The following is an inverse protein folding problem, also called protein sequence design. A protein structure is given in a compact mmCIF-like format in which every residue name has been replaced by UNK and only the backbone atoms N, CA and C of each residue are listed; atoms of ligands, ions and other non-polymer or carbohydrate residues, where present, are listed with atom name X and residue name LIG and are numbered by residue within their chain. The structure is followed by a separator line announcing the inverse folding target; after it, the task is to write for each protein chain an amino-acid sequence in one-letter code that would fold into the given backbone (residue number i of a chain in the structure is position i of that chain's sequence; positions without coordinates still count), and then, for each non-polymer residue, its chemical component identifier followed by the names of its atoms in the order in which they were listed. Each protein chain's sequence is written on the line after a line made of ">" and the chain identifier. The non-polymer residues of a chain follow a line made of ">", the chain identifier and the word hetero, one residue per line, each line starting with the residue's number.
data_IF_987722315951
#
_entry.id   IF_987722315951
#
_cell.length_a   1.000
_cell.length_b   1.000
_cell.length_c   1.000
_cell.angle_alpha   90.00
_cell.angle_beta   90.00
_cell.angle_gamma   90.00
#
_symmetry.space_group_name_H-M   'P 1'
#
loop_
_entity.id
_entity.type
_entity.pdbx_description
1 polymer ?
#
# COMPACT_ATOMS: atom_id res chain seq x y z
N UNK A 1 39.08 -19.03 19.28
CA UNK A 1 37.91 -18.77 20.20
C UNK A 1 37.84 -17.09 19.81
N UNK A 2 38.81 -16.65 19.95
CA UNK A 2 38.37 -14.72 19.68
C UNK A 2 38.31 -14.58 17.98
N UNK A 3 39.13 -15.63 17.15
CA UNK A 3 38.79 -15.33 15.75
C UNK A 3 37.74 -15.31 15.22
N UNK A 4 37.02 -16.90 15.90
CA UNK A 4 35.64 -17.25 15.20
C UNK A 4 34.20 -16.02 15.61
N UNK A 5 34.58 -15.38 17.39
CA UNK A 5 33.96 -14.53 17.76
C UNK A 5 33.60 -13.39 16.67
N UNK A 6 34.98 -12.98 16.16
CA UNK A 6 35.41 -11.83 15.55
C UNK A 6 34.27 -11.45 14.66
N UNK A 7 34.79 -12.77 13.30
CA UNK A 7 33.83 -13.24 12.06
C UNK A 7 32.09 -13.23 12.53
N UNK A 8 32.16 -14.22 13.47
CA UNK A 8 30.45 -13.44 13.68
C UNK A 8 29.87 -12.58 14.33
N UNK A 9 30.85 -11.55 14.65
CA UNK A 9 30.36 -9.82 14.74
C UNK A 9 29.83 -9.81 13.42
N UNK A 10 31.18 -9.72 12.38
CA UNK A 10 31.02 -9.03 11.60
C UNK A 10 29.85 -9.15 10.75
N UNK A 11 29.68 -10.52 10.52
CA UNK A 11 28.79 -11.28 9.76
C UNK A 11 27.48 -10.14 10.46
N UNK A 12 27.20 -10.30 11.70
CA UNK A 12 25.96 -9.82 11.99
C UNK A 12 26.00 -8.56 11.48
N UNK A 13 27.11 -7.46 11.92
CA UNK A 13 27.06 -6.20 11.54
C UNK A 13 26.87 -6.06 9.61
N UNK A 14 27.55 -6.32 8.70
CA UNK A 14 26.94 -6.92 7.65
C UNK A 14 25.53 -7.04 7.30
N UNK A 15 25.08 -7.97 8.21
CA UNK A 15 23.61 -8.37 7.93
C UNK A 15 22.83 -7.48 8.20
N UNK A 16 23.21 -6.13 9.35
CA UNK A 16 22.85 -5.07 9.13
C UNK A 16 22.27 -3.99 8.37
N UNK A 17 24.22 -4.21 7.98
CA UNK A 17 24.20 -2.83 7.11
C UNK A 17 23.28 -3.32 5.68
N UNK A 18 23.12 -4.67 5.24
CA UNK A 18 22.66 -4.61 3.98
C UNK A 18 20.59 -4.62 4.60
N UNK A 19 20.29 -5.08 5.56
CA UNK A 19 19.21 -4.75 5.93
C UNK A 19 18.55 -3.15 5.98
N UNK A 20 19.54 -2.35 6.23
CA UNK A 20 19.59 -0.93 6.27
C UNK A 20 19.63 -0.45 4.99
N UNK A 21 20.29 -0.57 3.96
CA UNK A 21 20.45 -0.08 2.88
C UNK A 21 18.94 -0.87 2.06
N UNK A 22 18.58 -1.78 2.33
CA UNK A 22 17.68 -2.41 1.26
C UNK A 22 16.18 -1.20 1.97
N UNK A 23 16.32 -1.29 3.28
CA UNK A 23 15.01 -0.14 4.15
C UNK A 23 15.12 0.97 3.18
N UNK A 24 16.35 1.64 3.34
CA UNK A 24 16.75 3.31 2.52
C UNK A 24 16.14 3.44 1.28
N UNK A 25 16.40 2.38 0.48
CA UNK A 25 16.48 2.06 -1.06
C UNK A 25 14.80 2.27 -1.27
N UNK A 26 13.87 1.42 -0.31
CA UNK A 26 12.55 1.01 -0.70
C UNK A 26 11.36 2.21 0.33
N UNK A 27 11.93 2.75 1.34
CA UNK A 27 11.55 3.50 2.16
C UNK A 27 10.95 5.13 1.07
N UNK A 28 11.45 5.35 0.12
CA UNK A 28 10.64 6.79 -0.35
C UNK A 28 9.30 6.06 -1.37
N UNK A 29 9.65 4.85 -1.74
CA UNK A 29 8.63 4.13 -3.02
C UNK A 29 7.42 3.78 -1.62
N UNK A 30 7.61 2.44 -1.06
CA UNK A 30 6.90 2.62 0.46
C UNK A 30 5.89 4.03 0.73
N UNK A 31 6.93 4.70 1.56
CA UNK A 31 5.60 6.09 2.06
C UNK A 31 4.72 6.68 0.75
N UNK A 32 5.14 6.86 -0.27
CA UNK A 32 4.64 7.14 -1.57
C UNK A 32 3.21 5.91 -1.63
N UNK A 33 3.52 5.16 -1.60
CA UNK A 33 2.40 4.41 -2.21
C UNK A 33 1.58 3.89 -0.83
N UNK A 34 1.98 4.27 0.38
CA UNK A 34 0.98 4.32 1.66
C UNK A 34 -0.32 5.85 1.88
N UNK A 35 0.45 6.35 1.48
CA UNK A 35 0.07 7.91 1.30
C UNK A 35 -0.56 8.15 0.44
N UNK A 36 -0.38 7.89 -0.87
CA UNK A 36 -1.52 7.60 -1.94
C UNK A 36 -2.72 6.89 -1.19
N UNK A 37 -2.38 5.56 -0.90
CA UNK A 37 -3.99 4.74 -0.15
C UNK A 37 -4.87 5.44 0.40
N UNK A 38 -4.18 5.87 1.90
CA UNK A 38 -4.37 6.82 2.84
C UNK A 38 -5.15 7.72 2.17
N UNK A 39 -5.37 8.92 1.91
CA UNK A 39 -5.11 9.88 1.13
C UNK A 39 -6.71 9.38 -0.07
N UNK A 40 -6.85 8.35 -0.91
CA UNK A 40 -7.66 8.28 -1.25
C UNK A 40 -8.50 6.92 -0.68
N UNK A 41 -8.66 6.66 0.60
CA UNK A 41 -9.44 6.15 1.53
C UNK A 41 -10.33 7.07 2.33
N UNK A 42 -9.60 8.31 2.35
CA UNK A 42 -9.84 9.33 3.07
C UNK A 42 -10.97 9.94 1.69
N UNK A 43 -11.02 10.22 0.69
CA UNK A 43 -11.27 10.94 -0.54
C UNK A 43 -12.33 9.81 -0.23
N UNK A 44 -12.28 8.22 -0.51
CA UNK A 44 -13.76 7.78 -0.60
C UNK A 44 -14.38 7.67 0.50
N UNK A 45 -13.98 8.33 1.76
CA UNK A 45 -15.20 8.39 3.31
C UNK A 45 -15.68 10.01 2.82
N UNK A 46 -15.36 10.58 1.67
CA UNK A 46 -15.88 11.92 1.58
C UNK A 46 -17.06 11.92 0.67
N UNK A 47 -17.23 10.57 -0.10
CA UNK A 47 -18.42 10.38 -1.35
C UNK A 47 -19.73 10.36 -0.82
N UNK A 48 -20.77 10.35 -0.84
CA UNK A 48 -22.03 10.60 -0.79
C UNK A 48 -22.64 9.05 -1.00
N UNK A 49 -22.22 8.64 -2.17
CA UNK A 49 -22.63 7.01 -2.22
C UNK A 49 -21.55 6.12 -2.67
N UNK A 50 -21.58 4.96 -2.71
CA UNK A 50 -20.22 3.96 -3.58
C UNK A 50 -21.51 2.73 -4.23
N UNK A 51 -21.13 2.92 -5.36
CA UNK A 51 -21.45 1.81 -6.63
C UNK A 51 -21.35 0.13 -6.08
N UNK A 52 -22.11 -0.46 -6.61
CA UNK A 52 -22.11 -1.61 -6.30
C UNK A 52 -20.39 -2.58 -6.58
N UNK A 53 -19.91 -3.03 -5.86
CA UNK A 53 -18.42 -3.54 -6.06
C UNK A 53 -17.40 -2.68 -5.59
N UNK A 54 -17.67 -1.09 -5.51
CA UNK A 54 -16.42 -0.48 -5.09
C UNK A 54 -16.43 0.04 -3.72
N UNK A 55 -17.12 -0.82 -2.55
CA UNK A 55 -16.85 -0.24 -1.28
C UNK A 55 -16.07 -1.54 -1.18
N UNK A 56 -15.95 -2.81 -1.29
CA UNK A 56 -15.85 -4.30 -1.32
C UNK A 56 -14.21 -4.15 -1.25
N UNK A 57 -14.00 -3.12 -3.11
CA UNK A 57 -12.52 -3.17 -2.90
C UNK A 57 -11.86 -1.94 -2.03
N UNK A 58 -12.66 -1.20 -1.61
CA UNK A 58 -12.55 0.31 -0.34
C UNK A 58 -11.79 -0.85 0.81
N UNK A 59 -12.79 -1.69 1.34
CA UNK A 59 -12.26 -2.53 2.58
C UNK A 59 -11.28 -3.53 1.96
N UNK A 60 -11.00 -4.08 0.81
CA UNK A 60 -9.52 -4.83 0.17
C UNK A 60 -8.37 -3.88 0.66
N UNK A 61 -8.77 -2.13 0.20
CA UNK A 61 -7.70 -1.81 0.26
C UNK A 61 -7.03 -1.16 1.25
N UNK A 62 -8.22 -0.97 2.34
CA UNK A 62 -7.90 -0.79 4.01
C UNK A 62 -7.01 -2.06 4.59
N UNK A 63 -7.54 -3.34 4.63
CA UNK A 63 -7.08 -4.34 4.91
C UNK A 63 -5.77 -4.85 4.54
N UNK A 64 -5.47 -4.96 3.32
CA UNK A 64 -3.84 -4.59 2.84
C UNK A 64 -2.80 -3.49 3.14
N UNK A 65 -3.70 -2.26 2.84
CA UNK A 65 -3.05 -0.72 3.62
C UNK A 65 -2.30 -1.19 5.30
N UNK A 66 -3.37 -1.71 5.60
CA UNK A 66 -2.90 -2.31 7.01
C UNK A 66 -1.97 -3.14 7.52
N UNK A 67 -1.83 -4.67 6.83
CA UNK A 67 -1.28 -5.66 6.54
C UNK A 67 0.43 -4.77 6.10
N UNK A 68 0.23 -4.30 5.45
CA UNK A 68 1.80 -3.62 4.79
C UNK A 68 2.02 -2.20 6.09
N UNK A 69 1.47 -1.69 6.48
CA UNK A 69 2.03 -1.30 8.11
C UNK A 69 2.98 -2.49 9.04
N UNK A 70 1.88 -3.22 9.39
CA UNK A 70 2.38 -4.03 9.74
C UNK A 70 3.67 -4.82 9.54
N UNK A 71 3.79 -5.67 8.51
CA UNK A 71 4.78 -5.80 7.85
C UNK A 71 6.26 -4.83 7.55
N UNK A 72 5.58 -3.83 7.71
CA UNK A 72 7.42 -2.45 7.35
C UNK A 72 7.87 -2.40 8.75
N UNK A 73 6.64 -2.72 9.65
CA UNK A 73 7.22 -2.53 11.28
C UNK A 73 8.07 -3.90 11.97
N UNK A 74 7.72 -4.74 10.86
CA UNK A 74 8.28 -6.06 10.85
C UNK A 74 9.91 -6.57 10.23
N UNK A 75 10.21 -5.21 9.50
CA UNK A 75 11.40 -5.25 9.11
C UNK A 75 11.10 -6.14 7.86
N UNK A 76 9.78 -6.31 7.34
CA UNK A 76 9.49 -7.07 6.00
C UNK A 76 9.59 -6.10 4.89
N UNK A 77 10.37 -4.94 4.47
CA UNK A 77 10.41 -3.79 3.82
C UNK A 77 9.91 -4.40 2.57
N UNK A 78 10.43 -5.45 1.92
CA UNK A 78 10.04 -5.90 0.42
C UNK A 78 8.64 -6.58 0.51
N UNK A 79 8.29 -6.99 1.15
CA UNK A 79 7.00 -7.77 1.15
C UNK A 79 5.80 -6.38 1.97
N UNK A 80 6.30 -5.86 2.45
CA UNK A 80 5.39 -4.53 2.61
C UNK A 80 5.41 -3.43 1.26
N UNK A 81 5.96 -3.27 0.98
CA UNK A 81 5.81 -2.35 -0.60
C UNK A 81 5.24 -3.15 -1.49
N UNK A 82 4.88 -4.57 -1.61
CA UNK A 82 4.62 -4.93 -2.11
C UNK A 82 2.99 -5.36 -2.29
N UNK A 83 2.95 -5.41 -1.09
CA UNK A 83 1.44 -5.12 -0.19
C UNK A 83 0.69 -3.99 -0.05
N UNK A 84 1.75 -2.80 -0.29
CA UNK A 84 1.52 -1.21 0.01
C UNK A 84 0.38 -0.97 -2.01
N UNK A 85 1.64 -1.88 -3.06
CA UNK A 85 0.98 -1.73 -4.18
C UNK A 85 -0.49 -2.69 -4.88
N UNK A 86 -0.56 -3.45 -3.61
CA UNK A 86 -1.58 -4.57 -3.88
C UNK A 86 -3.25 -3.44 -4.00
N UNK A 87 -2.85 -2.31 -2.82
CA UNK A 87 -4.03 -1.65 -1.74
C UNK A 87 -4.20 -0.52 -3.14
N UNK A 88 -2.66 -0.13 -3.51
CA UNK A 88 -3.38 0.46 -4.95
C UNK A 88 -4.08 -0.24 -5.58
N UNK A 89 -3.57 -0.87 -5.97
CA UNK A 89 -4.52 -1.60 -7.16
C UNK A 89 -5.58 -1.92 -6.84
N UNK A 90 -6.28 -2.08 -5.34
CA UNK A 90 -7.55 -2.65 -5.04
C UNK A 90 -8.39 -1.25 -5.28
N UNK A 91 -7.46 -0.16 -4.48
CA UNK A 91 -8.09 1.52 -4.78
C UNK A 91 -8.48 2.02 -6.62
N UNK A 92 -7.63 1.85 -7.38
CA UNK A 92 -7.76 1.70 -8.70
C UNK A 92 -8.77 1.33 -9.11
N UNK A 93 -9.05 0.01 -8.75
CA UNK A 93 -10.30 -0.59 -9.00
C UNK A 93 -11.59 -0.15 -8.68
N UNK A 94 -11.57 0.76 -6.89
CA UNK A 94 -12.81 1.33 -6.38
C UNK A 94 -13.21 2.42 -7.29
N UNK A 95 -12.03 3.48 -7.58
CA UNK A 95 -11.93 4.69 -8.29
C UNK A 95 -12.60 4.25 -9.46
N UNK A 96 -12.24 3.57 -10.51
CA UNK A 96 -12.58 3.14 -11.68
C UNK A 96 -14.04 2.55 -11.65
N UNK A 97 -14.68 1.76 -10.75
CA UNK A 97 -15.84 1.86 -10.27
C UNK A 97 -16.70 3.15 -10.25
N UNK A 98 -16.10 3.95 -9.52
CA UNK A 98 -16.73 4.92 -8.92
C UNK A 98 -17.07 6.08 -10.69
N UNK A 99 -16.06 6.36 -11.24
CA UNK A 99 -15.65 6.89 -12.22
C UNK A 99 -16.96 6.41 -13.44
N UNK A 100 -16.85 5.13 -13.46
CA UNK A 100 -17.94 4.66 -14.52
C UNK A 100 -19.56 4.63 -13.91
N UNK A 101 -19.79 4.34 -13.16
CA UNK A 101 -20.76 5.03 -12.27
C UNK A 101 -21.45 6.74 -12.41
N UNK A 102 -20.52 6.80 -12.07
CA UNK A 102 -20.85 9.10 -12.27
C UNK A 102 -20.80 9.27 -13.93
N UNK A 103 -20.45 8.48 -15.04
CA UNK A 103 -20.93 8.59 -16.17
C UNK A 103 -21.52 8.13 -16.76
N UNK A 104 -22.01 6.87 -16.34
CA UNK A 104 -23.20 6.41 -16.70
C UNK A 104 -24.39 7.13 -15.94
N UNK A 105 -24.09 8.07 -14.81
CA UNK A 105 -25.78 8.78 -14.62
C UNK A 105 -25.58 9.73 -15.27
N UNK A 106 -24.54 10.98 -15.62
CA UNK A 106 -24.35 11.81 -16.57
C UNK A 106 -25.11 11.56 -17.47
N UNK A 107 -24.84 10.20 -18.40
CA UNK A 107 -25.35 9.81 -20.05
C UNK A 107 -26.97 9.94 -19.87
N UNK A 108 -27.67 9.37 -18.78
CA UNK A 108 -28.66 8.96 -18.80
C UNK A 108 -29.81 10.26 -18.24
N UNK A 109 -29.14 11.04 -17.70
CA UNK A 109 -29.50 12.50 -17.01
C UNK A 109 -29.68 13.41 -18.16
N UNK A 110 -28.71 13.61 -18.94
CA UNK A 110 -28.53 14.54 -20.69
C UNK A 110 -29.36 13.79 -21.68
N UNK A 111 -29.81 12.51 -21.14
CA UNK A 111 -31.08 12.22 -22.26
C UNK A 111 -32.39 12.30 -21.94
N UNK A 112 -32.31 13.13 -20.98
CA UNK A 112 -34.17 13.86 -20.74
C UNK A 112 -34.28 15.14 -21.23
#
# INVERSE_FOLDING_TARGET
>A
MTYILAVGCLAIIFHYLIQFARREHLEEYYEDAIIDVEGRLDWARSRPFHPFGMKSQLEVSADLLDNAKNLWNNDKSLEAYRVARQAQDAMNRAQNIYCKAIRTRQMAGNAQ
#
